data_IF_363809866295
#
_entry.id   IF_363809866295
#
_cell.length_a   1.000
_cell.length_b   1.000
_cell.length_c   1.000
_cell.angle_alpha   90.00
_cell.angle_beta   90.00
_cell.angle_gamma   90.00
#
_symmetry.space_group_name_H-M   'P 1'
#
loop_
_entity.id
_entity.type
_entity.pdbx_description
1 polymer ?
#
# COMPACT_ATOMS: atom_id res chain seq x y z
N UNK A 1 12.84 -5.40 -19.30
CA UNK A 1 11.91 -6.07 -20.52
C UNK A 1 10.86 -5.87 -19.76
N UNK A 2 9.82 -4.80 -20.67
CA UNK A 2 8.52 -4.74 -20.15
C UNK A 2 7.97 -4.97 -21.53
N UNK A 3 6.15 -5.66 -21.56
CA UNK A 3 5.41 -5.52 -22.54
C UNK A 3 4.59 -5.23 -21.80
N UNK A 4 3.94 -3.74 -22.39
CA UNK A 4 2.34 -3.59 -21.66
C UNK A 4 1.14 -3.28 -22.54
N UNK A 5 0.41 -3.05 -22.58
CA UNK A 5 -1.14 -3.28 -23.49
C UNK A 5 -2.12 -1.99 -22.53
N UNK A 6 -2.86 -1.00 -23.26
CA UNK A 6 -4.08 -0.67 -22.44
C UNK A 6 -5.16 -0.43 -23.58
N UNK A 7 -6.63 -0.56 -23.21
CA UNK A 7 -7.82 -0.19 -23.53
C UNK A 7 -8.02 1.17 -23.02
N UNK A 8 -8.96 2.12 -23.75
CA UNK A 8 -9.39 3.11 -22.91
C UNK A 8 -10.66 3.52 -24.21
N UNK A 9 -11.48 3.62 -23.12
CA UNK A 9 -13.06 4.55 -23.87
C UNK A 9 -13.24 5.93 -23.33
N UNK A 10 -14.04 5.99 -23.02
CA UNK A 10 -15.31 7.38 -22.88
C UNK A 10 -14.78 6.85 -21.14
N UNK A 11 -15.38 5.96 -20.97
CA UNK A 11 -15.75 5.72 -19.62
C UNK A 11 -14.66 4.58 -18.85
N UNK A 12 -14.29 3.86 -19.65
CA UNK A 12 -13.46 3.17 -18.87
C UNK A 12 -11.99 2.79 -19.74
N UNK A 13 -11.28 2.77 -18.64
CA UNK A 13 -9.38 2.56 -19.46
C UNK A 13 -9.27 1.21 -18.21
N UNK A 14 -8.17 0.61 -19.14
CA UNK A 14 -7.59 -0.77 -18.85
C UNK A 14 -6.24 -0.56 -18.58
N UNK A 15 -5.36 -0.70 -18.06
CA UNK A 15 -3.96 -0.96 -18.39
C UNK A 15 -3.00 -2.24 -18.14
N UNK A 16 -2.44 -2.96 -18.79
CA UNK A 16 -1.70 -4.62 -17.80
C UNK A 16 0.01 -4.20 -18.77
N UNK A 17 0.80 -4.29 -18.07
CA UNK A 17 2.32 -4.47 -18.18
C UNK A 17 2.96 -5.96 -17.00
N UNK A 18 3.40 -6.80 -18.60
CA UNK A 18 4.62 -7.32 -17.65
C UNK A 18 5.67 -7.34 -18.08
N UNK A 19 6.57 -7.34 -16.57
CA UNK A 19 8.26 -6.94 -16.99
C UNK A 19 8.94 -8.00 -16.29
N UNK A 20 10.31 -8.15 -16.55
CA UNK A 20 11.49 -8.83 -15.94
C UNK A 20 12.94 -8.23 -15.91
N UNK A 21 12.86 -8.17 -14.51
CA UNK A 21 14.46 -7.37 -14.26
C UNK A 21 15.36 -8.82 -13.80
N UNK A 22 16.58 -8.94 -14.57
CA UNK A 22 17.32 -9.72 -13.99
C UNK A 22 19.01 -9.05 -13.79
N UNK A 23 19.30 -9.10 -12.93
CA UNK A 23 20.11 -8.80 -11.82
C UNK A 23 21.46 -9.26 -11.98
N UNK A 24 22.60 -9.40 -12.06
CA UNK A 24 23.68 -10.17 -11.68
C UNK A 24 24.86 -8.95 -10.59
N UNK A 25 25.17 -9.92 -9.65
CA UNK A 25 26.12 -9.09 -8.78
C UNK A 25 24.99 -7.95 -7.89
N UNK A 26 23.48 -8.48 -7.63
CA UNK A 26 22.60 -7.10 -6.99
C UNK A 26 23.06 -7.65 -5.60
N UNK A 27 23.43 -5.74 -5.28
CA UNK A 27 23.26 -5.41 -3.84
C UNK A 27 22.33 -5.30 -2.84
N UNK A 28 21.87 -6.05 -1.60
CA UNK A 28 20.30 -6.40 -0.87
C UNK A 28 20.74 -6.46 0.26
N UNK A 29 20.05 -5.33 0.96
CA UNK A 29 20.20 -5.39 2.47
C UNK A 29 19.81 -7.00 2.67
N UNK A 30 20.23 -7.20 4.03
CA UNK A 30 20.01 -8.53 4.72
C UNK A 30 20.15 -8.59 6.29
N UNK A 31 19.42 -8.62 6.99
CA UNK A 31 18.88 -9.06 8.05
C UNK A 31 20.02 -10.10 9.25
N UNK A 32 20.73 -10.35 9.53
CA UNK A 32 21.49 -11.07 9.99
C UNK A 32 21.47 -11.02 11.76
N UNK A 33 21.38 -12.12 12.79
CA UNK A 33 21.44 -12.49 13.77
C UNK A 33 22.82 -12.74 14.45
N UNK A 34 24.15 -11.71 14.93
CA UNK A 34 24.86 -12.24 15.48
C UNK A 34 24.82 -11.67 17.16
N UNK A 35 25.22 -12.83 18.25
CA UNK A 35 25.42 -12.97 19.31
C UNK A 35 23.93 -12.08 20.07
N UNK A 36 23.07 -12.83 19.36
CA UNK A 36 21.31 -11.96 19.87
C UNK A 36 20.82 -10.50 19.67
N UNK A 37 21.99 -9.95 18.61
CA UNK A 37 21.39 -8.75 18.32
C UNK A 37 21.44 -8.49 16.61
N UNK A 38 20.64 -7.59 16.55
CA UNK A 38 19.89 -7.80 14.89
C UNK A 38 20.80 -7.09 14.18
N UNK A 39 21.79 -6.87 13.01
CA UNK A 39 22.37 -6.49 12.32
C UNK A 39 21.58 -6.30 10.74
N UNK A 40 21.61 -5.24 10.22
CA UNK A 40 21.00 -4.50 8.58
C UNK A 40 22.50 -4.55 7.74
N UNK A 41 23.01 -5.70 7.18
CA UNK A 41 24.28 -5.86 6.18
C UNK A 41 23.56 -6.02 4.81
N UNK A 42 24.43 -4.92 4.23
CA UNK A 42 24.84 -4.98 2.47
C UNK A 42 25.73 -6.17 2.33
N UNK A 43 24.56 -7.02 1.37
CA UNK A 43 25.53 -8.25 0.92
C UNK A 43 25.72 -8.32 -0.54
N UNK A 44 26.64 -9.21 -1.49
CA UNK A 44 26.07 -8.94 -2.89
C UNK A 44 25.87 -10.50 -3.64
N UNK A 45 24.34 -9.88 -3.86
CA UNK A 45 24.02 -11.39 -4.24
C UNK A 45 24.16 -11.97 -5.91
N UNK A 46 24.64 -12.77 -5.55
CA UNK A 46 25.08 -13.87 -7.19
C UNK A 46 24.25 -13.05 -8.31
N UNK A 47 22.79 -13.59 -8.33
CA UNK A 47 21.64 -13.25 -9.09
C UNK A 47 20.35 -13.25 -8.68
N UNK A 48 19.69 -12.46 -8.94
CA UNK A 48 18.62 -12.31 -8.56
C UNK A 48 17.63 -11.65 -9.94
N UNK A 49 16.66 -13.01 -9.91
CA UNK A 49 15.39 -12.67 -11.09
C UNK A 49 13.98 -11.82 -10.84
N UNK A 50 13.32 -10.81 -10.92
CA UNK A 50 12.27 -10.52 -10.68
C UNK A 50 11.27 -10.33 -11.72
N UNK A 51 9.85 -11.00 -11.96
CA UNK A 51 9.07 -11.18 -12.86
C UNK A 51 7.49 -10.69 -11.89
N UNK A 52 7.23 -9.21 -12.84
CA UNK A 52 6.12 -8.67 -12.21
C UNK A 52 5.00 -8.73 -12.80
N UNK A 53 3.68 -8.46 -12.82
CA UNK A 53 2.55 -8.04 -13.20
C UNK A 53 1.80 -7.11 -12.84
N UNK A 54 1.50 -5.73 -13.59
CA UNK A 54 1.03 -4.50 -12.91
C UNK A 54 -0.43 -4.57 -14.15
N UNK A 55 -1.24 -3.79 -13.33
CA UNK A 55 -2.78 -3.69 -13.79
C UNK A 55 -3.11 -2.40 -13.15
N UNK A 56 -4.08 -1.43 -13.99
CA UNK A 56 -4.30 -0.30 -13.43
C UNK A 56 -5.75 -0.15 -14.34
N UNK A 57 -7.20 0.03 -13.60
CA UNK A 57 -8.33 -0.28 -14.29
C UNK A 57 -9.17 1.30 -13.48
N UNK A 58 -9.80 2.23 -14.40
CA UNK A 58 -10.69 3.10 -14.53
C UNK A 58 -11.71 2.76 -15.03
N UNK A 59 -12.94 3.20 -14.05
CA UNK A 59 -14.09 2.76 -14.75
C UNK A 59 -15.32 3.92 -13.74
N UNK A 60 -15.70 4.81 -15.04
CA UNK A 60 -17.06 5.55 -14.61
C UNK A 60 -18.39 4.87 -14.97
N UNK A 61 -19.11 5.33 -14.00
CA UNK A 61 -20.39 4.62 -14.64
C UNK A 61 -21.62 5.17 -13.55
N UNK A 62 -23.01 5.26 -13.68
CA UNK A 62 -24.28 5.86 -13.52
C UNK A 62 -24.08 7.25 -13.11
N UNK A 63 -22.91 7.66 -14.31
CA UNK A 63 -22.72 9.44 -14.34
C UNK A 63 -22.11 9.94 -12.75
N UNK A 64 -22.25 9.42 -11.93
CA UNK A 64 -21.80 9.76 -10.51
C UNK A 64 -20.95 9.02 -9.75
N UNK A 65 -20.58 7.62 -10.30
CA UNK A 65 -19.52 7.09 -9.87
C UNK A 65 -18.39 6.66 -10.65
N UNK A 66 -17.08 6.54 -10.00
CA UNK A 66 -15.69 6.12 -10.36
C UNK A 66 -15.22 4.86 -9.88
N UNK A 67 -14.96 3.97 -9.82
CA UNK A 67 -13.85 2.77 -9.50
C UNK A 67 -12.76 2.98 -10.15
N UNK A 68 -12.01 3.15 -9.22
CA UNK A 68 -10.38 2.89 -9.87
C UNK A 68 -9.77 1.36 -8.64
N UNK A 69 -8.79 0.66 -9.74
CA UNK A 69 -8.28 -0.22 -9.17
C UNK A 69 -7.05 -0.25 -9.65
N UNK A 70 -5.75 -1.11 -8.89
CA UNK A 70 -4.69 -1.23 -9.23
C UNK A 70 -4.24 -2.83 -8.67
N UNK A 71 -3.92 -3.67 -9.33
CA UNK A 71 -3.12 -4.90 -9.05
C UNK A 71 -1.73 -5.18 -9.63
N UNK A 72 -0.98 -5.11 -8.55
CA UNK A 72 0.61 -6.38 -8.62
C UNK A 72 0.83 -7.31 -7.99
N UNK A 73 1.81 -7.88 -9.13
CA UNK A 73 2.17 -9.28 -8.75
C UNK A 73 3.46 -8.82 -8.72
N UNK A 74 4.60 -9.56 -7.92
CA UNK A 74 5.90 -9.89 -8.02
C UNK A 74 6.15 -11.11 -7.55
N UNK A 75 6.84 -11.50 -8.49
CA UNK A 75 7.60 -12.91 -8.19
C UNK A 75 9.36 -12.82 -8.08
N UNK A 76 10.04 -13.12 -6.96
CA UNK A 76 11.32 -12.58 -7.04
C UNK A 76 11.97 -14.16 -6.82
N UNK A 77 13.01 -14.35 -7.51
CA UNK A 77 13.82 -15.89 -7.66
C UNK A 77 14.48 -15.63 -6.23
N UNK A 78 14.49 -16.92 -5.17
CA UNK A 78 15.77 -17.11 -4.42
C UNK A 78 17.05 -17.17 -5.19
N UNK A 79 17.78 -17.03 -3.73
CA UNK A 79 19.19 -16.59 -4.22
C UNK A 79 20.04 -17.83 -3.50
N UNK A 80 20.64 -18.91 -4.53
CA UNK A 80 20.89 -20.46 -3.18
C UNK A 80 19.80 -20.49 -2.75
N UNK A 81 18.65 -20.75 -3.19
CA UNK A 81 17.81 -21.64 -1.93
C UNK A 81 16.74 -20.52 -1.20
N UNK A 82 17.10 -19.35 -0.79
CA UNK A 82 17.14 -18.30 0.38
C UNK A 82 16.31 -17.33 -0.28
N UNK A 83 15.26 -16.70 0.37
CA UNK A 83 14.11 -15.18 -0.24
C UNK A 83 14.89 -14.54 0.85
N UNK A 84 15.65 -13.61 0.45
CA UNK A 84 15.89 -11.98 0.67
C UNK A 84 14.98 -11.16 0.85
N UNK A 85 14.71 -11.05 -0.22
CA UNK A 85 13.16 -10.46 -0.39
C UNK A 85 11.72 -10.28 0.41
N UNK A 86 12.12 -9.11 0.80
CA UNK A 86 10.22 -8.87 1.81
C UNK A 86 9.23 -8.35 1.11
N UNK A 87 9.19 -7.75 0.13
CA UNK A 87 8.16 -7.89 -1.01
C UNK A 87 6.90 -8.88 -0.97
N UNK A 88 5.97 -8.49 -0.67
CA UNK A 88 4.58 -8.93 -0.95
C UNK A 88 4.25 -9.58 -2.40
N UNK A 89 4.30 -10.74 -2.74
CA UNK A 89 3.90 -10.95 -3.89
C UNK A 89 2.63 -10.48 -4.60
N UNK A 90 1.67 -10.23 -3.85
CA UNK A 90 0.39 -9.67 -4.11
C UNK A 90 0.64 -7.89 -3.80
N UNK A 91 -0.35 -7.57 -4.04
CA UNK A 91 -0.75 -6.13 -3.21
C UNK A 91 -2.17 -5.37 -4.05
N UNK A 92 -3.13 -5.08 -3.91
CA UNK A 92 -3.70 -4.47 -4.97
C UNK A 92 -4.73 -2.84 -3.84
N UNK A 93 -4.97 -2.05 -4.85
CA UNK A 93 -5.79 -1.22 -4.44
C UNK A 93 -7.33 -0.78 -5.15
N UNK A 94 -8.11 -0.55 -4.44
CA UNK A 94 -9.33 -0.34 -4.86
C UNK A 94 -10.44 0.64 -4.04
N UNK A 95 -10.34 1.94 -4.81
CA UNK A 95 -11.73 3.08 -4.85
C UNK A 95 -12.79 2.91 -5.41
N UNK A 96 -13.52 2.95 -4.48
CA UNK A 96 -15.73 3.65 -4.87
C UNK A 96 -15.23 4.84 -4.92
N UNK A 97 -15.56 6.26 -5.92
CA UNK A 97 -16.28 7.69 -5.42
C UNK A 97 -17.31 7.80 -5.96
N UNK A 98 -18.17 8.76 -5.17
CA UNK A 98 -19.27 9.50 -5.51
C UNK A 98 -19.37 10.67 -5.46
N UNK A 99 -20.04 10.83 -6.43
CA UNK A 99 -19.90 12.67 -6.52
C UNK A 99 -21.30 12.89 -6.91
N UNK A 100 -22.09 14.06 -6.15
CA UNK A 100 -23.47 14.76 -6.17
C UNK A 100 -23.06 16.41 -6.35
N UNK A 101 -23.34 16.58 -7.22
CA UNK A 101 -23.26 18.20 -7.24
C UNK A 101 -24.99 18.97 -7.26
N UNK A 102 -25.38 19.86 -7.15
CA UNK A 102 -26.73 20.43 -7.14
C UNK A 102 -26.35 21.83 -6.80
N UNK A 103 -26.37 22.87 -7.88
CA UNK A 103 -26.16 24.25 -7.30
C UNK A 103 -25.05 24.65 -6.87
N UNK A 104 -25.20 25.15 -4.91
CA UNK A 104 -24.13 25.42 -4.46
C UNK A 104 -23.90 24.36 -3.29
N UNK A 105 -24.20 22.96 -3.63
CA UNK A 105 -23.92 21.98 -2.89
C UNK A 105 -22.93 20.78 -3.60
N UNK A 106 -22.36 20.39 -3.09
CA UNK A 106 -21.53 19.23 -3.54
C UNK A 106 -21.07 17.89 -2.05
N UNK A 107 -21.41 17.05 -2.30
CA UNK A 107 -21.44 15.76 -1.99
C UNK A 107 -20.56 14.60 -2.81
N UNK A 108 -19.24 14.45 -1.98
CA UNK A 108 -17.83 13.36 -2.13
C UNK A 108 -18.41 12.55 -1.55
N UNK A 109 -18.10 11.44 -1.48
CA UNK A 109 -17.76 10.00 -0.81
C UNK A 109 -16.71 9.09 -1.65
N UNK A 110 -16.08 8.76 -0.51
CA UNK A 110 -14.67 7.40 -0.72
C UNK A 110 -14.82 6.59 -0.48
N UNK A 111 -14.84 5.09 -0.64
CA UNK A 111 -14.31 3.95 -0.16
C UNK A 111 -13.70 3.66 -0.44
N UNK A 112 -12.27 3.37 -0.22
CA UNK A 112 -11.06 2.53 -0.18
C UNK A 112 -10.56 1.27 0.37
N UNK A 113 -10.26 0.32 -0.44
CA UNK A 113 -9.31 -0.85 0.06
C UNK A 113 -8.32 -0.76 -0.23
N UNK A 114 -7.02 -1.26 0.31
CA UNK A 114 -5.39 -1.63 0.03
C UNK A 114 -5.39 -2.76 0.74
N UNK A 115 -5.01 -3.86 0.08
CA UNK A 115 -4.56 -5.43 0.53
C UNK A 115 -3.39 -5.61 0.16
N UNK A 116 -2.29 -6.16 1.09
CA UNK A 116 -1.28 -6.52 0.83
C UNK A 116 -1.25 -8.23 1.04
N UNK A 117 -0.73 -8.81 0.29
CA UNK A 117 -0.57 -10.39 0.44
C UNK A 117 0.14 -10.72 1.68
N UNK A 118 0.73 -11.83 1.79
CA UNK A 118 1.03 -12.76 2.46
C UNK A 118 2.83 -12.56 2.11
N UNK A 119 3.98 -12.15 3.05
CA UNK A 119 5.16 -12.42 2.95
C UNK A 119 5.74 -13.16 3.40
N UNK A 120 6.68 -14.05 2.94
CA UNK A 120 8.07 -14.89 3.17
C UNK A 120 9.13 -14.49 2.81
N UNK A 121 10.09 -14.69 4.14
CA UNK A 121 11.16 -14.09 3.72
C UNK A 121 12.00 -15.05 4.40
N UNK A 122 13.46 -15.13 4.55
CA UNK A 122 14.49 -16.07 4.86
C UNK A 122 15.32 -15.04 6.30
N UNK A 123 15.41 -15.13 7.31
CA UNK A 123 16.25 -14.35 8.53
C UNK A 123 17.85 -15.36 8.18
N UNK A 124 18.97 -14.39 8.11
CA UNK A 124 19.82 -15.45 8.92
C UNK A 124 20.17 -15.35 10.09
N UNK A 125 20.73 -16.40 10.72
CA UNK A 125 21.47 -16.53 12.14
C UNK A 125 22.45 -17.18 11.91
N UNK A 126 23.47 -16.65 12.81
CA UNK A 126 24.94 -17.32 13.02
C UNK A 126 24.84 -18.15 14.37
N UNK A 127 24.57 -19.54 14.26
CA UNK A 127 24.61 -20.65 15.76
C UNK A 127 25.68 -20.88 15.68
N UNK A 128 26.22 -20.74 17.22
CA UNK A 128 27.85 -21.68 17.45
C UNK A 128 27.38 -22.99 18.33
N UNK A 129 27.58 -23.98 17.60
CA UNK A 129 27.47 -24.95 17.95
C UNK A 129 28.88 -25.76 18.31
N UNK A 130 29.32 -25.96 19.60
CA UNK A 130 30.52 -26.55 19.98
C UNK A 130 31.99 -25.76 19.68
N UNK A 131 31.69 -24.79 19.60
CA UNK A 131 32.62 -23.69 19.39
C UNK A 131 33.13 -23.14 17.90
N UNK A 132 31.99 -23.96 17.16
CA UNK A 132 31.98 -23.65 15.38
C UNK A 132 30.57 -22.83 14.73
N UNK A 133 30.82 -21.52 14.30
CA UNK A 133 30.08 -21.03 13.44
C UNK A 133 29.10 -21.30 12.51
N UNK A 134 27.57 -21.88 12.72
CA UNK A 134 26.95 -22.46 11.32
C UNK A 134 25.94 -21.13 10.75
N UNK A 135 25.77 -20.81 9.61
CA UNK A 135 24.62 -20.20 9.33
C UNK A 135 23.22 -20.95 9.30
N UNK A 136 22.35 -20.46 9.85
CA UNK A 136 21.18 -21.24 9.61
C UNK A 136 20.14 -20.37 9.50
N UNK A 137 19.48 -20.35 8.73
CA UNK A 137 17.99 -19.53 8.00
C UNK A 137 16.57 -20.52 8.58
N UNK A 138 16.27 -18.97 8.98
CA UNK A 138 15.08 -19.14 9.64
C UNK A 138 13.64 -18.27 8.38
N UNK A 139 12.68 -19.20 8.36
CA UNK A 139 11.25 -18.74 7.45
C UNK A 139 10.61 -17.62 8.24
N UNK A 140 10.70 -16.48 8.02
CA UNK A 140 9.51 -15.43 8.53
C UNK A 140 8.05 -15.35 7.49
N UNK A 141 6.86 -15.03 8.11
CA UNK A 141 6.27 -14.73 7.66
C UNK A 141 5.37 -14.03 8.09
N UNK A 142 5.02 -12.88 7.26
CA UNK A 142 3.66 -12.15 7.54
C UNK A 142 2.35 -12.09 7.19
N UNK A 143 1.57 -12.24 7.75
CA UNK A 143 0.23 -12.36 7.31
C UNK A 143 -0.36 -11.71 6.25
N UNK A 144 -1.19 -11.84 5.32
CA UNK A 144 -2.03 -10.79 4.34
C UNK A 144 -2.94 -10.04 5.45
N UNK A 145 -3.15 -8.94 4.83
CA UNK A 145 -4.45 -8.04 5.14
C UNK A 145 -4.77 -7.13 4.12
N UNK A 146 -6.09 -6.23 4.42
CA UNK A 146 -7.05 -5.54 4.08
C UNK A 146 -7.41 -4.04 5.01
N UNK A 147 -6.75 -2.97 4.65
CA UNK A 147 -7.36 -1.80 5.27
C UNK A 147 -7.92 -1.17 4.74
N UNK A 148 -9.42 -0.77 5.19
CA UNK A 148 -10.46 -0.05 4.39
C UNK A 148 -10.55 1.08 5.20
N UNK A 149 -11.17 2.56 4.35
CA UNK A 149 -11.41 3.64 4.65
C UNK A 149 -12.47 3.97 3.98
N UNK A 150 -13.28 4.91 4.75
CA UNK A 150 -14.41 5.68 4.19
C UNK A 150 -13.93 6.94 4.46
N UNK A 151 -14.28 8.18 3.46
CA UNK A 151 -14.68 9.43 3.65
C UNK A 151 -15.37 10.49 3.19
N UNK A 152 -16.18 11.19 3.24
CA UNK A 152 -17.44 11.74 3.22
C UNK A 152 -16.88 13.02 3.10
N UNK A 153 -16.97 13.86 2.02
CA UNK A 153 -16.80 15.40 1.86
C UNK A 153 -18.23 16.21 1.54
N UNK A 154 -18.60 16.76 2.07
CA UNK A 154 -19.47 18.57 1.62
C UNK A 154 -18.83 19.34 1.88
N UNK A 155 -19.62 19.94 0.46
CA UNK A 155 -19.16 21.68 0.19
C UNK A 155 -20.24 22.34 0.29
N UNK A 156 -20.77 23.21 1.03
CA UNK A 156 -21.68 24.21 1.14
C UNK A 156 -21.57 25.52 0.40
N UNK A 157 -22.07 26.15 -0.57
CA UNK A 157 -22.08 26.98 -1.16
C UNK A 157 -20.30 27.62 -1.38
N UNK A 158 -19.84 26.55 -2.09
CA UNK A 158 -18.59 26.76 -2.18
C UNK A 158 -17.36 27.56 -1.40
N UNK A 159 -18.12 27.56 0.05
CA UNK A 159 -17.31 28.84 1.46
C UNK A 159 -16.96 28.08 2.00
N UNK A 160 -18.03 26.48 2.58
CA UNK A 160 -17.52 25.58 3.42
C UNK A 160 -17.74 24.30 3.58
N UNK A 161 -16.61 23.42 3.65
CA UNK A 161 -16.25 22.13 3.53
C UNK A 161 -15.80 21.41 4.26
N UNK A 162 -16.67 20.53 4.85
CA UNK A 162 -16.87 19.53 5.77
C UNK A 162 -16.21 17.92 5.39
N UNK A 163 -15.44 17.44 5.92
CA UNK A 163 -14.72 16.34 6.05
C UNK A 163 -14.62 15.18 6.97
N UNK A 164 -15.75 14.22 6.18
CA UNK A 164 -15.48 12.74 8.00
C UNK A 164 -15.17 12.29 7.32
N UNK A 165 -14.08 11.49 8.25
CA UNK A 165 -13.86 10.44 7.76
C UNK A 165 -13.46 9.49 8.86
N UNK A 166 -13.13 7.41 7.99
CA UNK A 166 -12.67 6.78 9.12
C UNK A 166 -11.45 6.07 8.37
N UNK A 167 -10.44 6.00 9.08
CA UNK A 167 -9.41 5.10 8.15
C UNK A 167 -9.65 4.01 9.19
N UNK A 168 -8.94 2.86 8.53
CA UNK A 168 -8.83 1.34 9.06
C UNK A 168 -10.03 1.09 9.79
N UNK A 169 -11.66 1.06 9.09
CA UNK A 169 -13.24 1.06 9.53
C UNK A 169 -12.70 -0.59 9.99
N UNK A 170 -12.51 -1.42 9.56
CA UNK A 170 -12.89 -3.10 10.14
C UNK A 170 -11.56 -3.09 11.39
N UNK A 171 -11.01 -2.04 12.00
CA UNK A 171 -10.09 -1.88 13.33
C UNK A 171 -9.03 -3.06 12.98
N UNK A 172 -8.47 -3.41 11.54
CA UNK A 172 -7.49 -3.91 11.66
C UNK A 172 -5.94 -3.99 12.66
N UNK A 173 -5.52 -4.08 13.17
CA UNK A 173 -4.44 -4.52 14.35
C UNK A 173 -3.82 -5.61 14.13
N UNK A 174 -2.49 -6.00 13.86
CA UNK A 174 -1.68 -7.00 13.65
C UNK A 174 -1.49 -7.59 14.96
N UNK A 175 -1.67 -9.39 15.32
CA UNK A 175 -1.97 -9.68 16.37
C UNK A 175 -0.50 -10.30 17.65
N UNK A 176 0.19 -10.29 16.16
CA UNK A 176 1.25 -10.64 16.65
C UNK A 176 2.64 -9.71 15.50
N UNK A 177 3.43 -8.78 16.41
CA UNK A 177 4.34 -7.96 15.55
C UNK A 177 6.11 -9.10 15.03
N UNK A 178 5.53 -10.16 15.71
CA UNK A 178 6.77 -11.22 16.17
C UNK A 178 7.78 -10.17 17.17
N UNK A 179 8.96 -11.99 17.01
CA UNK A 179 10.22 -11.02 17.83
C UNK A 179 11.13 -10.72 16.61
N UNK A 180 11.35 -9.99 17.22
CA UNK A 180 12.65 -9.57 16.54
C UNK A 180 12.32 -8.55 15.29
N UNK A 181 13.00 -8.91 13.93
CA UNK A 181 13.48 -8.66 12.92
C UNK A 181 12.24 -8.62 12.06
N UNK A 182 10.65 -9.41 12.33
CA UNK A 182 9.65 -9.23 11.97
C UNK A 182 8.93 -8.08 12.56
N UNK A 183 9.51 -7.19 13.10
CA UNK A 183 8.59 -5.89 14.02
C UNK A 183 8.94 -5.25 12.84
N UNK A 184 9.69 -4.90 12.06
CA UNK A 184 10.16 -4.13 11.04
C UNK A 184 9.43 -4.25 9.70
N UNK A 185 9.14 -5.26 9.32
CA UNK A 185 8.23 -5.71 8.10
C UNK A 185 6.89 -5.56 8.54
N UNK A 186 6.02 -5.32 9.37
CA UNK A 186 4.40 -5.10 10.15
C UNK A 186 3.83 -4.07 9.78
N UNK A 187 3.15 -3.80 8.62
CA UNK A 187 2.31 -2.57 9.00
C UNK A 187 1.83 -2.53 10.43
N UNK A 188 2.58 -0.67 10.80
CA UNK A 188 2.31 -0.25 12.14
C UNK A 188 0.76 0.72 11.77
N UNK A 189 -0.19 -0.19 11.88
CA UNK A 189 -1.44 0.55 11.60
C UNK A 189 -2.06 1.02 13.82
N UNK A 190 -2.53 1.97 13.83
CA UNK A 190 -3.34 2.42 14.82
C UNK A 190 -4.55 2.19 15.01
N UNK A 191 -4.84 1.11 14.85
CA UNK A 191 -6.72 0.50 14.61
C UNK A 191 -7.21 1.58 13.53
N UNK A 192 -8.80 1.33 14.28
CA UNK A 192 -9.76 2.62 13.54
C UNK A 192 -9.13 3.65 14.47
N UNK A 193 -9.55 4.64 13.45
CA UNK A 193 -9.28 6.00 13.46
C UNK A 193 -10.68 7.45 12.70
N UNK A 194 -11.31 7.44 13.39
CA UNK A 194 -12.30 8.85 13.16
C UNK A 194 -11.70 10.19 12.72
N UNK A 195 -12.01 10.83 12.20
CA UNK A 195 -11.43 12.22 11.81
C UNK A 195 -12.76 13.13 11.31
N UNK A 196 -12.66 14.20 12.01
CA UNK A 196 -13.53 15.98 11.14
C UNK A 196 -12.87 17.02 10.65
N UNK A 197 -12.76 17.38 9.68
CA UNK A 197 -11.88 18.86 9.51
C UNK A 197 -13.32 20.03 8.72
N UNK A 198 -13.03 20.92 9.20
CA UNK A 198 -13.93 22.04 8.60
C UNK A 198 -13.56 22.99 7.95
N UNK A 199 -13.18 23.20 6.47
CA UNK A 199 -12.31 24.20 6.11
C UNK A 199 -13.71 25.38 5.70
N UNK A 200 -12.55 26.50 5.79
CA UNK A 200 -14.26 27.87 5.53
C UNK A 200 -13.06 28.99 4.74
N UNK A 201 -13.70 29.09 3.96
CA UNK A 201 -13.24 30.56 2.86
C UNK A 201 -13.61 31.67 3.28
N UNK A 202 -12.53 32.37 3.99
CA UNK A 202 -13.32 33.89 4.87
C UNK A 202 -13.03 34.71 3.62
N UNK A 203 -12.67 34.74 2.65
CA UNK A 203 -12.64 35.90 1.63
C UNK A 203 -13.92 36.18 0.86
N UNK A 204 -14.82 34.69 0.78
CA UNK A 204 -15.94 34.77 -0.03
C UNK A 204 -17.08 34.62 0.95
N UNK A 205 -16.61 34.89 2.10
CA UNK A 205 -17.50 34.77 3.52
C UNK A 205 -17.98 36.46 3.58
N UNK A 206 -16.85 37.33 3.52
CA UNK A 206 -16.50 38.58 3.83
C UNK A 206 -17.43 39.33 2.46
N UNK A 207 -17.11 38.72 1.13
CA UNK A 207 -17.62 39.15 0.32
C UNK A 207 -18.75 39.06 0.32
N UNK A 208 -19.38 37.88 0.69
CA UNK A 208 -21.25 37.69 0.62
C UNK A 208 -21.95 39.04 2.43
N UNK A 209 -20.83 39.20 2.70
CA UNK A 209 -21.33 40.30 3.58
C UNK A 209 -21.66 41.50 3.31
N UNK A 210 -20.28 42.06 2.19
CA UNK A 210 -20.00 43.62 1.90
C UNK A 210 -21.12 43.49 0.78
N UNK A 211 -21.83 42.46 0.62
CA UNK A 211 -23.25 42.46 -0.72
C UNK A 211 -24.40 42.73 -0.09
N UNK A 212 -24.23 42.59 1.13
CA UNK A 212 -26.02 42.44 1.66
C UNK A 212 -26.09 44.15 2.65
N UNK A 213 -25.41 44.67 2.58
CA UNK A 213 -25.56 46.21 2.94
C UNK A 213 -25.73 47.02 1.74
#
# INVERSE_FOLDING_TARGET
MSLGTEYSNDNFFISGNVYGNFFRKKIEGVWRIYDMQYNFEYTNLAKQNLIGLETIMRWHFLNHFTMNATYSYVNVSKTDGIQVNTTSPHAATASLDYKYTKKNYRLGATFSASYMGEKKFDVQDRLSVNGESHDAYFRCQLPQYVLCNLSVIQTFYNKVKVTVGVDNIFNYVPKTLGSGITMFNVPATAGAKAHVQVEVLVDELVKAFRKKK
#
